data_IF_407511661881
#
_entry.id   IF_407511661881
#
_cell.length_a   1.000
_cell.length_b   1.000
_cell.length_c   1.000
_cell.angle_alpha   90.00
_cell.angle_beta   90.00
_cell.angle_gamma   90.00
#
_symmetry.space_group_name_H-M   'P 1'
#
loop_
_entity.id
_entity.type
_entity.pdbx_description
1 polymer ?
#
# COMPACT_ATOMS: atom_id res chain seq x y z
N UNK A 1 4.14 -8.03 -17.37
CA UNK A 1 4.61 -6.71 -16.62
C UNK A 1 4.35 -5.52 -16.78
N UNK A 2 3.13 -4.41 -15.86
CA UNK A 2 2.81 -3.21 -16.24
C UNK A 2 3.75 -2.07 -15.51
N UNK A 3 4.12 -1.43 -16.12
CA UNK A 3 4.49 -0.05 -15.35
C UNK A 3 3.64 0.71 -14.88
N UNK A 4 4.20 1.74 -13.96
CA UNK A 4 3.02 2.46 -13.31
C UNK A 4 2.91 3.80 -14.47
N UNK A 5 3.70 3.63 -15.12
CA UNK A 5 3.15 4.30 -16.60
C UNK A 5 1.70 3.70 -17.40
N UNK A 6 0.60 4.33 -17.73
CA UNK A 6 -0.58 3.83 -17.63
C UNK A 6 -0.53 4.19 -19.57
N UNK A 7 0.10 5.76 -19.85
CA UNK A 7 -0.08 6.23 -21.32
C UNK A 7 1.43 7.29 -21.26
N UNK A 8 1.45 7.62 -22.54
CA UNK A 8 2.54 8.60 -22.96
C UNK A 8 1.74 9.07 -24.37
N UNK A 9 2.23 10.69 -24.42
CA UNK A 9 1.84 11.38 -24.94
C UNK A 9 2.45 12.65 -25.26
N UNK A 10 3.47 12.33 -26.47
CA UNK A 10 4.54 13.14 -26.62
C UNK A 10 3.88 14.41 -27.34
N UNK A 11 3.01 14.54 -28.22
CA UNK A 11 2.74 15.56 -29.14
C UNK A 11 1.69 16.50 -27.84
N UNK A 12 1.12 16.43 -26.76
CA UNK A 12 0.88 16.98 -25.46
C UNK A 12 1.87 17.26 -24.45
N UNK A 13 2.93 16.42 -24.44
CA UNK A 13 3.85 16.36 -23.66
C UNK A 13 3.34 15.77 -22.05
N UNK A 14 2.87 15.15 -22.26
CA UNK A 14 2.14 14.50 -20.79
C UNK A 14 2.43 13.07 -20.71
N UNK A 15 2.27 12.43 -19.45
CA UNK A 15 2.14 10.77 -19.20
C UNK A 15 1.33 10.87 -18.10
N UNK A 16 0.55 9.52 -18.36
CA UNK A 16 -0.62 9.02 -17.22
C UNK A 16 -0.11 8.33 -15.91
N UNK A 17 0.23 8.45 -15.00
CA UNK A 17 0.70 7.66 -13.95
C UNK A 17 -0.62 7.15 -13.34
N UNK A 18 -0.59 5.43 -12.93
CA UNK A 18 -1.09 4.89 -12.24
C UNK A 18 -0.87 4.79 -10.80
N UNK A 19 -1.47 5.89 -9.88
CA UNK A 19 -0.37 5.99 -8.27
C UNK A 19 -1.20 4.73 -7.55
N UNK A 20 -0.78 4.32 -6.46
CA UNK A 20 -1.06 3.98 -5.40
C UNK A 20 -1.87 4.83 -4.83
N UNK A 21 -2.93 4.06 -3.96
CA UNK A 21 -3.89 4.63 -2.67
C UNK A 21 -3.35 4.34 -1.59
N UNK A 22 -2.84 5.11 -0.38
CA UNK A 22 -1.90 5.13 0.96
C UNK A 22 -3.40 6.50 1.81
N UNK A 23 -3.25 5.65 3.25
CA UNK A 23 -3.56 6.37 4.39
C UNK A 23 -2.93 6.40 5.54
N UNK A 24 -2.71 8.00 5.82
CA UNK A 24 -2.03 8.42 6.75
C UNK A 24 -2.33 9.68 7.46
N UNK A 25 -2.51 9.68 8.50
CA UNK A 25 -2.96 11.16 9.79
C UNK A 25 -3.75 11.75 9.04
N UNK A 26 -4.88 10.92 8.99
CA UNK A 26 -6.70 10.88 9.00
C UNK A 26 -6.80 11.29 7.23
N UNK A 27 -6.05 11.48 6.78
CA UNK A 27 -5.69 11.66 5.32
C UNK A 27 -5.59 10.78 3.84
N UNK A 28 -6.14 10.86 2.98
CA UNK A 28 -5.96 9.99 1.93
C UNK A 28 -4.79 10.63 0.69
N UNK A 29 -3.46 9.60 0.97
CA UNK A 29 -2.29 9.86 0.26
C UNK A 29 -2.73 8.99 -1.02
N UNK A 30 -1.89 9.58 -2.11
CA UNK A 30 -1.24 8.72 -3.49
C UNK A 30 0.16 8.84 -3.63
N UNK A 31 1.03 7.98 -3.81
CA UNK A 31 2.06 7.61 -3.78
C UNK A 31 2.48 6.67 -5.42
N UNK A 32 4.20 6.42 -5.51
CA UNK A 32 4.60 5.62 -6.69
C UNK A 32 5.79 4.95 -5.82
N UNK A 33 5.80 3.53 -6.47
CA UNK A 33 6.67 2.44 -5.64
C UNK A 33 7.45 2.45 -7.26
N UNK A 34 8.71 2.11 -7.12
CA UNK A 34 9.68 2.48 -8.08
C UNK A 34 10.52 1.37 -8.20
N UNK A 35 10.99 0.75 -6.95
CA UNK A 35 11.57 -0.51 -6.75
C UNK A 35 11.38 -1.50 -5.79
N UNK A 36 11.43 -2.67 -6.01
CA UNK A 36 11.03 -3.40 -5.00
C UNK A 36 12.04 -4.60 -4.79
N UNK A 37 12.41 -5.41 -3.45
CA UNK A 37 13.31 -6.39 -3.37
C UNK A 37 13.24 -7.54 -3.56
N UNK A 38 11.41 -7.86 -3.49
CA UNK A 38 10.63 -9.14 -3.93
C UNK A 38 10.06 -9.48 -5.11
N UNK A 39 9.99 -10.39 -5.60
CA UNK A 39 9.45 -10.48 -7.25
C UNK A 39 8.09 -10.20 -7.06
N UNK A 40 7.47 -10.26 -5.75
CA UNK A 40 5.85 -10.56 -5.70
C UNK A 40 5.59 -9.22 -5.36
N UNK A 41 6.25 -8.30 -4.29
CA UNK A 41 6.33 -6.91 -4.46
C UNK A 41 6.32 -6.15 -5.80
N UNK A 42 7.31 -6.11 -6.54
CA UNK A 42 7.79 -5.67 -7.80
C UNK A 42 6.38 -5.97 -9.09
N UNK A 43 5.76 -7.20 -8.61
CA UNK A 43 4.60 -7.21 -9.88
C UNK A 43 3.29 -6.65 -8.93
N UNK A 44 3.52 -6.69 -7.78
CA UNK A 44 2.44 -6.24 -7.09
C UNK A 44 2.08 -5.13 -7.42
N UNK A 45 2.74 -4.00 -7.55
CA UNK A 45 3.34 -2.67 -7.73
C UNK A 45 3.69 -1.94 -8.76
N UNK A 46 3.99 -2.87 -9.63
CA UNK A 46 4.42 -2.62 -11.05
C UNK A 46 5.45 -1.21 -10.82
N UNK A 47 6.70 -2.00 -10.01
CA UNK A 47 7.82 -1.30 -9.82
C UNK A 47 8.98 -2.43 -10.35
N UNK A 48 10.06 -2.01 -10.12
CA UNK A 48 11.21 -2.80 -11.14
C UNK A 48 11.79 -3.65 -10.03
N UNK A 49 12.30 -4.56 -10.33
CA UNK A 49 12.67 -5.82 -9.61
C UNK A 49 14.30 -5.30 -9.24
N UNK A 50 14.76 -5.23 -7.80
CA UNK A 50 16.07 -4.72 -7.37
C UNK A 50 16.25 -5.50 -6.42
N UNK A 51 16.77 -7.04 -6.37
CA UNK A 51 16.77 -7.18 -5.06
C UNK A 51 17.55 -7.36 -4.29
N UNK A 52 18.82 -6.45 -4.92
CA UNK A 52 20.24 -6.12 -4.18
C UNK A 52 20.00 -5.00 -2.86
N UNK A 53 18.52 -4.18 -3.30
CA UNK A 53 17.88 -3.39 -2.27
C UNK A 53 17.93 -3.66 -1.14
N UNK A 54 17.45 -5.09 -0.59
CA UNK A 54 17.86 -6.15 0.78
C UNK A 54 18.47 -5.60 1.45
N UNK A 55 19.76 -5.39 0.99
CA UNK A 55 21.21 -5.03 1.78
C UNK A 55 20.73 -3.81 2.37
N UNK A 56 19.94 -3.09 2.01
CA UNK A 56 19.81 -1.31 2.54
C UNK A 56 18.46 -1.65 4.19
N UNK A 57 17.53 -2.36 3.88
CA UNK A 57 16.73 -3.34 5.25
C UNK A 57 17.34 -3.07 6.37
N UNK A 58 18.88 -3.30 6.66
CA UNK A 58 19.57 -3.44 7.89
C UNK A 58 20.49 -1.90 7.78
N UNK A 59 19.85 -0.54 7.31
CA UNK A 59 20.47 0.65 7.28
C UNK A 59 19.63 1.43 8.34
N UNK A 60 18.34 1.00 8.42
CA UNK A 60 17.49 1.48 9.78
C UNK A 60 16.75 2.65 8.77
N UNK A 61 16.91 3.44 7.71
CA UNK A 61 16.20 4.43 6.76
C UNK A 61 15.01 3.72 6.41
N UNK A 62 14.10 2.84 6.83
CA UNK A 62 12.83 2.39 6.90
C UNK A 62 11.61 2.93 6.92
N UNK A 63 10.61 3.39 6.35
CA UNK A 63 9.50 3.45 7.19
C UNK A 63 8.52 2.25 6.90
N UNK A 64 7.88 2.10 7.89
CA UNK A 64 6.46 1.19 7.96
C UNK A 64 5.27 1.22 6.98
N UNK A 65 4.91 0.21 5.66
CA UNK A 65 3.31 0.07 5.50
C UNK A 65 2.82 -0.93 5.97
N UNK A 66 2.11 -1.07 6.13
CA UNK A 66 1.14 -1.66 6.22
C UNK A 66 0.03 -2.28 5.23
N UNK A 67 0.14 -3.35 4.67
CA UNK A 67 -0.74 -3.24 3.28
C UNK A 67 -1.82 -4.89 3.83
N UNK A 68 -3.09 -4.07 3.97
CA UNK A 68 -4.41 -4.68 4.85
C UNK A 68 -4.75 -6.12 4.08
N UNK A 69 -4.42 -7.29 4.73
CA UNK A 69 -5.12 -8.19 3.39
C UNK A 69 -6.31 -8.62 3.34
N UNK A 70 -6.68 -8.80 4.75
CA UNK A 70 -8.49 -9.11 4.82
C UNK A 70 -9.46 -8.47 4.92
N UNK A 71 -9.85 -7.70 3.78
CA UNK A 71 -10.49 -6.23 3.87
C UNK A 71 -11.93 -6.61 3.68
N UNK A 72 -12.78 -5.65 3.28
CA UNK A 72 -13.73 -5.86 2.56
C UNK A 72 -13.30 -6.05 1.51
N UNK A 73 -14.80 -7.31 0.76
CA UNK A 73 -14.38 -7.87 -0.32
C UNK A 73 -15.72 -7.71 -1.28
N UNK A 74 -15.94 -7.81 -2.80
CA UNK A 74 -17.13 -7.62 -2.91
C UNK A 74 -17.41 -6.80 -4.38
N UNK A 75 -17.77 -6.86 -5.32
CA UNK A 75 -17.53 -5.54 -6.51
C UNK A 75 -18.79 -4.26 -6.01
N UNK A 76 -19.32 -4.72 -5.25
CA UNK A 76 -20.87 -3.85 -5.36
C UNK A 76 -20.59 -3.19 -3.75
N UNK A 77 -19.51 -3.50 -3.19
CA UNK A 77 -19.31 -3.31 -1.50
C UNK A 77 -18.63 -1.63 -1.92
N UNK A 78 -19.40 -0.67 -1.18
CA UNK A 78 -18.52 0.52 -1.49
C UNK A 78 -17.32 0.83 -0.24
N UNK A 79 -17.04 -0.02 0.45
CA UNK A 79 -16.46 -0.27 1.72
C UNK A 79 -15.10 -1.14 1.25
N UNK A 80 -14.72 -1.63 0.34
CA UNK A 80 -14.22 -3.10 -0.74
C UNK A 80 -12.97 -2.59 -0.49
N UNK A 81 -11.55 -2.95 -0.04
CA UNK A 81 -10.69 -2.61 0.49
C UNK A 81 -9.30 -3.84 0.56
N UNK A 82 -8.00 -3.49 0.61
CA UNK A 82 -7.13 -4.67 0.99
C UNK A 82 -6.73 -5.73 0.24
N UNK A 83 -5.65 -6.17 0.50
CA UNK A 83 -5.10 -7.01 -1.06
C UNK A 83 -5.86 -8.03 -1.77
N UNK A 84 -6.81 -8.61 -0.61
CA UNK A 84 -7.68 -9.77 -1.14
C UNK A 84 -8.66 -8.60 -2.51
N UNK A 85 -9.03 -7.52 -2.34
CA UNK A 85 -9.67 -6.81 -3.26
C UNK A 85 -9.16 -6.61 -4.29
N UNK A 86 -8.00 -6.50 -4.12
CA UNK A 86 -7.22 -5.75 -5.31
C UNK A 86 -6.57 -6.83 -6.43
N UNK A 87 -6.21 -8.13 -5.45
CA UNK A 87 -6.03 -9.03 -6.42
C UNK A 87 -7.05 -9.76 -7.17
N UNK A 88 -8.49 -9.50 -6.64
CA UNK A 88 -9.66 -9.83 -7.59
C UNK A 88 -10.16 -8.60 -7.97
N UNK A 89 -9.49 -8.05 -8.79
CA UNK A 89 -9.98 -6.70 -9.54
C UNK A 89 -10.79 -5.77 -9.28
N UNK A 90 -11.73 -6.03 -7.52
CA UNK A 90 -12.77 -5.43 -7.56
C UNK A 90 -11.95 -3.83 -6.90
N UNK A 91 -10.76 -3.81 -6.54
CA UNK A 91 -10.15 -2.06 -5.97
C UNK A 91 -9.41 -2.12 -5.48
N UNK A 92 -8.63 -1.02 -5.02
CA UNK A 92 -7.21 -0.54 -4.90
C UNK A 92 -6.61 -1.38 -3.65
N UNK A 93 -5.67 -1.91 -3.54
CA UNK A 93 -5.22 -2.14 -2.28
C UNK A 93 -5.33 -1.48 -0.99
N UNK A 94 -4.97 -1.63 0.18
CA UNK A 94 -5.03 -0.66 1.17
C UNK A 94 -3.54 -0.55 1.96
N UNK A 95 -3.13 0.20 1.57
CA UNK A 95 -1.52 0.48 2.56
C UNK A 95 -1.69 2.01 3.48
N UNK A 96 -1.85 1.42 4.65
CA UNK A 96 -1.25 2.55 5.72
C UNK A 96 0.23 2.72 6.26
N UNK A 97 0.76 4.36 5.95
CA UNK A 97 2.00 4.49 6.36
C UNK A 97 2.03 4.34 7.41
N UNK A 98 2.71 3.77 8.47
CA UNK A 98 2.54 4.20 9.60
C UNK A 98 3.19 5.77 10.78
N UNK A 99 3.54 6.08 10.62
CA UNK A 99 4.13 7.13 10.81
C UNK A 99 4.27 8.29 9.81
N UNK A 100 3.71 8.11 9.19
CA UNK A 100 3.56 9.43 7.54
C UNK A 100 2.96 10.79 8.23
N UNK A 101 3.62 11.23 9.03
CA UNK A 101 2.65 13.12 9.28
C UNK A 101 2.59 14.05 8.13
N UNK A 102 3.74 14.58 7.65
CA UNK A 102 3.47 15.34 6.00
C UNK A 102 4.68 14.82 5.16
N UNK A 103 4.34 15.45 4.12
CA UNK A 103 5.78 15.51 2.85
C UNK A 103 6.24 16.48 3.39
N UNK A 104 6.94 16.46 4.48
CA UNK A 104 8.52 17.40 4.20
C UNK A 104 9.52 17.00 3.22
N UNK A 105 9.17 18.75 2.81
CA UNK A 105 10.06 18.81 1.15
C UNK A 105 11.59 17.90 1.29
N UNK A 106 11.69 16.78 0.88
CA UNK A 106 12.96 16.16 0.15
C UNK A 106 13.05 14.55 1.54
N UNK A 107 12.01 14.55 2.17
CA UNK A 107 12.44 12.97 2.42
C UNK A 107 11.11 11.96 1.72
N UNK A 108 11.75 10.79 1.61
CA UNK A 108 10.52 9.44 0.57
C UNK A 108 11.80 8.48 0.86
N UNK A 109 11.47 7.83 2.88
CA UNK A 109 12.34 6.78 3.57
C UNK A 109 11.96 5.40 2.47
N UNK A 110 13.02 4.72 2.57
CA UNK A 110 12.74 3.18 2.17
C UNK A 110 11.26 1.89 3.08
N UNK A 111 10.30 1.83 1.76
CA UNK A 111 9.58 1.41 2.94
C UNK A 111 9.69 -0.04 3.31
N UNK A 112 9.26 -0.24 4.51
CA UNK A 112 9.15 -2.27 4.70
C UNK A 112 7.82 -2.40 4.64
N UNK A 113 6.99 -3.03 3.72
CA UNK A 113 5.95 -2.99 4.13
C UNK A 113 5.92 -4.46 4.56
N UNK A 114 4.12 -4.21 5.74
CA UNK A 114 4.81 -5.27 6.79
C UNK A 114 2.57 -5.65 6.55
N UNK A 115 2.47 -7.02 5.76
CA UNK A 115 1.03 -7.77 5.63
C UNK A 115 0.71 -7.83 7.22
N UNK A 116 -0.80 -7.06 7.21
CA UNK A 116 -1.35 -6.99 8.60
C UNK A 116 -2.48 -7.70 7.91
N UNK A 117 -3.81 -8.23 9.12
CA UNK A 117 -5.11 -8.38 9.33
C UNK A 117 -5.64 -7.87 10.08
N UNK A 118 -7.23 -7.69 10.09
CA UNK A 118 -7.74 -6.86 11.05
C UNK A 118 -8.21 -8.16 11.97
N UNK A 119 -8.11 -8.40 12.89
CA UNK A 119 -8.81 -9.39 13.96
C UNK A 119 -10.09 -9.81 13.86
N UNK A 120 -9.97 -11.05 13.75
CA UNK A 120 -11.56 -11.56 13.89
C UNK A 120 -12.44 -11.04 14.82
N UNK A 121 -12.25 -9.89 15.97
CA UNK A 121 -12.71 -9.11 16.69
C UNK A 121 -13.55 -7.94 15.64
N UNK A 122 -12.48 -7.64 15.16
CA UNK A 122 -13.07 -6.03 14.33
C UNK A 122 -13.49 -6.81 13.45
N UNK A 123 -13.58 -7.91 12.63
CA UNK A 123 -14.18 -7.98 11.38
C UNK A 123 -15.93 -8.60 12.13
N UNK A 124 -15.49 -9.34 12.93
CA UNK A 124 -17.34 -9.38 13.54
C UNK A 124 -17.83 -8.74 13.87
N UNK A 125 -17.29 -7.56 14.54
CA UNK A 125 -17.68 -6.04 14.83
C UNK A 125 -18.13 -4.87 13.73
N UNK A 126 -17.40 -5.40 12.31
CA UNK A 126 -17.84 -4.83 11.13
C UNK A 126 -17.52 -3.61 11.41
N UNK A 127 -15.98 -3.83 12.11
CA UNK A 127 -15.02 -2.31 12.26
C UNK A 127 -13.82 -2.20 11.04
N UNK A 128 -13.75 -2.69 10.09
CA UNK A 128 -12.70 -3.05 8.91
C UNK A 128 -13.26 -1.38 8.03
N UNK A 129 -12.86 -0.43 9.15
CA UNK A 129 -12.81 0.89 8.32
C UNK A 129 -11.43 1.86 8.27
N UNK A 130 -11.21 2.36 7.33
CA UNK A 130 -10.12 3.51 7.55
C UNK A 130 -10.27 4.74 8.82
N UNK A 131 -10.04 4.74 10.17
CA UNK A 131 -9.12 5.70 10.95
C UNK A 131 -8.31 5.22 11.45
N UNK A 132 -7.34 6.34 11.77
CA UNK A 132 -6.21 6.43 11.86
C UNK A 132 -5.84 5.46 13.13
N UNK A 133 -7.23 6.23 14.00
CA UNK A 133 -7.09 5.51 15.21
C UNK A 133 -7.66 3.85 15.42
N UNK A 134 -7.84 3.16 14.50
CA UNK A 134 -8.72 1.91 14.47
C UNK A 134 -7.39 0.99 14.14
N UNK A 135 -6.75 1.17 13.04
CA UNK A 135 -5.90 0.19 13.03
C UNK A 135 -4.64 -0.41 13.72
N UNK A 136 -4.08 0.44 14.65
CA UNK A 136 -2.66 0.25 15.31
C UNK A 136 -3.60 -0.51 16.96
N UNK A 137 -4.70 -0.71 16.80
CA UNK A 137 -5.07 -1.39 18.25
C UNK A 137 -6.09 -2.47 17.29
N UNK A 138 -6.52 -2.64 16.05
CA UNK A 138 -7.34 -3.58 16.00
C UNK A 138 -6.71 -4.92 14.84
N UNK A 139 -5.63 -3.94 14.07
CA UNK A 139 -4.96 -5.33 13.14
C UNK A 139 -3.80 -5.47 13.72
N UNK A 140 -3.40 -7.34 13.60
CA UNK A 140 -2.15 -7.41 13.53
C UNK A 140 -1.23 -8.05 12.61
N UNK A 141 -0.15 -7.95 12.64
CA UNK A 141 0.78 -8.40 11.74
C UNK A 141 0.30 -10.37 11.42
N UNK A 142 0.28 -10.36 10.07
CA UNK A 142 0.21 -11.50 9.44
C UNK A 142 1.00 -12.44 9.38
N UNK A 143 0.59 -13.59 9.82
CA UNK A 143 1.98 -14.36 10.40
C UNK A 143 1.26 -15.97 9.68
N UNK A 144 1.85 -16.76 8.92
CA UNK A 144 1.54 -17.60 8.15
C UNK A 144 2.40 -19.06 8.26
#
# INVERSE_FOLDING_TARGET
>A
MTDSVASICPDNGTVDLKLRLGFADGKHLRYLSFDANSEESAALEASTFAPAESDILQSGATEIIYTIVNGRTGPKDPGRQGLNSALSGEGPALDILANFKEISAGYSPMWDVQLTEWTKAAVGNNQRKLTVTTLQQKAKLAYW
#
